data_IF_666573196070
#
_entry.id   IF_666573196070
#
_cell.length_a   1.000
_cell.length_b   1.000
_cell.length_c   1.000
_cell.angle_alpha   90.00
_cell.angle_beta   90.00
_cell.angle_gamma   90.00
#
_symmetry.space_group_name_H-M   'P 1'
#
loop_
_entity.id
_entity.type
_entity.pdbx_description
1 polymer ?
#
# COMPACT_ATOMS: atom_id res chain seq x y z
N UNK A 1 17.98 -17.31 7.39
CA UNK A 1 17.87 -16.10 7.17
C UNK A 1 16.19 -15.97 6.78
N UNK A 2 15.19 -15.87 7.72
CA UNK A 2 13.92 -15.26 7.20
C UNK A 2 14.11 -14.38 6.53
N UNK A 3 13.22 -14.47 5.29
CA UNK A 3 12.82 -13.23 4.37
C UNK A 3 12.16 -12.47 4.85
N UNK A 4 12.10 -11.60 4.23
CA UNK A 4 10.96 -9.96 4.49
C UNK A 4 9.74 -10.52 4.54
N UNK A 5 9.59 -11.64 3.92
CA UNK A 5 7.89 -11.99 2.93
C UNK A 5 7.05 -12.33 4.70
N UNK A 6 8.67 -13.70 4.75
CA UNK A 6 8.05 -14.68 5.49
C UNK A 6 8.56 -13.98 7.28
N UNK A 7 9.11 -12.76 7.35
CA UNK A 7 8.80 -12.11 8.78
C UNK A 7 7.26 -11.37 9.01
N UNK A 8 6.93 -10.77 7.50
CA UNK A 8 5.72 -10.31 7.13
C UNK A 8 4.96 -10.56 7.52
N UNK A 9 4.21 -11.74 6.99
CA UNK A 9 3.40 -13.16 6.63
C UNK A 9 3.31 -13.48 8.06
N UNK A 10 4.07 -13.64 9.22
CA UNK A 10 4.59 -14.36 10.58
C UNK A 10 3.60 -13.77 10.95
N UNK A 11 3.41 -12.07 10.96
CA UNK A 11 2.62 -11.26 12.03
C UNK A 11 1.00 -10.92 11.35
N UNK A 12 0.84 -10.94 9.88
CA UNK A 12 -0.35 -10.12 9.43
C UNK A 12 -0.47 -11.82 8.31
N UNK A 13 -1.91 -11.94 9.07
CA UNK A 13 -2.79 -13.50 8.42
C UNK A 13 -3.50 -12.98 7.21
N UNK A 14 -4.01 -13.69 6.45
CA UNK A 14 -4.40 -13.38 5.19
C UNK A 14 -6.26 -12.87 5.74
N UNK A 15 -6.65 -13.25 6.81
CA UNK A 15 -7.63 -12.34 7.19
C UNK A 15 -7.53 -11.16 7.28
N UNK A 16 -6.51 -10.25 7.51
CA UNK A 16 -6.79 -8.78 8.18
C UNK A 16 -6.68 -7.88 7.51
N UNK A 17 -6.40 -7.89 5.67
CA UNK A 17 -7.00 -7.25 4.73
C UNK A 17 -6.81 -7.90 3.27
N UNK A 18 -7.86 -7.78 2.30
CA UNK A 18 -7.56 -8.48 1.20
C UNK A 18 -6.19 -8.07 0.50
N UNK A 19 -5.82 -7.46 0.58
CA UNK A 19 -4.24 -7.12 0.34
C UNK A 19 -3.14 -7.93 0.76
N UNK A 20 -3.34 -8.34 1.76
CA UNK A 20 -2.23 -9.19 2.52
C UNK A 20 -2.17 -10.97 1.94
N UNK A 21 -3.42 -11.33 1.48
CA UNK A 21 -3.92 -12.31 1.03
C UNK A 21 -3.58 -12.79 -0.37
N UNK A 22 -3.83 -11.74 -0.95
CA UNK A 22 -2.97 -11.54 -2.39
C UNK A 22 -1.48 -11.33 -2.45
N UNK A 23 -1.14 -10.25 -1.50
CA UNK A 23 0.60 -10.61 -1.62
C UNK A 23 1.32 -11.95 -1.06
N UNK A 24 0.48 -12.44 -0.47
CA UNK A 24 0.81 -13.95 0.25
C UNK A 24 1.01 -14.55 -0.83
N UNK A 25 -0.62 -14.97 -1.05
CA UNK A 25 -0.33 -15.71 -2.67
C UNK A 25 0.42 -15.36 -3.93
N UNK A 26 0.68 -14.18 -3.77
CA UNK A 26 1.66 -13.89 -5.02
C UNK A 26 3.21 -14.15 -4.37
N UNK A 27 3.36 -14.44 -3.32
CA UNK A 27 5.06 -14.64 -2.73
C UNK A 27 4.89 -16.70 -2.89
N UNK A 28 3.89 -17.07 -2.96
CA UNK A 28 3.62 -18.78 -2.71
C UNK A 28 4.01 -18.99 -4.03
N UNK A 29 3.45 -18.23 -4.93
CA UNK A 29 3.87 -19.12 -6.70
C UNK A 29 5.09 -18.12 -7.13
N UNK A 30 6.01 -18.07 -6.46
CA UNK A 30 7.60 -16.60 -7.00
C UNK A 30 7.07 -15.27 -7.42
N UNK A 31 6.13 -15.13 -7.35
CA UNK A 31 6.06 -14.04 -8.27
C UNK A 31 6.29 -12.80 -7.68
N UNK A 32 6.20 -12.89 -6.52
CA UNK A 32 6.14 -11.82 -5.96
C UNK A 32 7.34 -11.91 -4.67
N UNK A 33 7.89 -10.26 -4.67
CA UNK A 33 9.14 -10.06 -3.24
C UNK A 33 8.80 -9.48 -2.31
N UNK A 34 8.54 -9.45 -0.95
CA UNK A 34 8.28 -8.39 0.13
C UNK A 34 9.54 -7.18 0.26
N UNK A 35 9.34 -6.33 0.27
CA UNK A 35 11.14 -5.55 0.90
C UNK A 35 10.20 -4.42 2.21
N UNK A 36 11.16 -4.27 3.17
CA UNK A 36 10.78 -3.65 3.99
C UNK A 36 11.67 -2.07 3.85
N UNK A 37 11.00 -1.17 4.10
CA UNK A 37 11.23 0.21 4.02
C UNK A 37 11.76 0.71 5.55
N UNK A 38 12.42 1.89 5.48
CA UNK A 38 12.91 2.09 7.05
C UNK A 38 11.40 2.63 7.66
N UNK A 39 12.51 2.81 9.23
CA UNK A 39 11.20 3.12 10.20
C UNK A 39 10.87 5.22 9.86
N UNK A 40 9.82 5.50 9.88
CA UNK A 40 9.25 6.79 9.69
C UNK A 40 8.43 7.22 10.17
N UNK A 41 8.27 8.79 10.73
CA UNK A 41 7.15 9.11 11.70
C UNK A 41 6.20 9.06 10.89
N UNK A 42 4.63 8.98 12.09
CA UNK A 42 3.73 8.85 11.32
C UNK A 42 3.20 10.01 10.56
N UNK A 43 3.58 11.12 11.31
CA UNK A 43 3.41 12.57 11.30
C UNK A 43 3.45 13.13 10.21
N UNK A 44 4.93 12.40 9.73
CA UNK A 44 5.41 13.03 8.55
C UNK A 44 4.77 12.12 7.72
N UNK A 45 4.40 10.96 7.42
CA UNK A 45 3.43 10.12 6.12
C UNK A 45 2.43 10.70 6.72
N UNK A 46 1.22 10.84 7.49
CA UNK A 46 0.03 11.85 7.29
C UNK A 46 -0.15 12.85 6.35
N UNK A 47 1.16 13.69 6.79
CA UNK A 47 1.50 15.29 5.98
C UNK A 47 1.42 14.85 4.04
N UNK A 48 1.86 13.75 4.05
CA UNK A 48 2.81 13.55 3.00
C UNK A 48 1.24 12.85 2.27
N UNK A 49 0.90 11.85 3.01
CA UNK A 49 -0.57 11.17 2.23
C UNK A 49 -1.62 12.04 2.06
N UNK A 50 -2.10 12.97 3.22
CA UNK A 50 -3.05 14.12 3.05
C UNK A 50 -2.82 14.92 2.00
N UNK A 51 -2.00 15.03 1.25
CA UNK A 51 -1.60 15.38 -0.17
C UNK A 51 -2.30 14.84 -1.20
N UNK A 52 -1.70 13.69 -1.21
CA UNK A 52 -2.24 12.36 -1.80
C UNK A 52 -3.42 12.17 -1.73
N UNK A 53 -4.37 11.99 -1.07
CA UNK A 53 -5.71 11.93 -0.93
C UNK A 53 -6.23 13.13 -1.76
N UNK A 54 -5.77 14.00 -1.69
CA UNK A 54 -6.90 15.90 -2.20
C UNK A 54 -6.26 15.44 -4.01
N UNK A 55 -5.27 15.03 -4.07
CA UNK A 55 -4.88 14.99 -5.57
C UNK A 55 -6.06 13.72 -5.71
N UNK A 56 -5.70 12.69 -5.43
CA UNK A 56 -6.64 11.50 -5.41
C UNK A 56 -8.43 11.72 -5.99
N UNK A 57 -8.54 12.87 -5.00
CA UNK A 57 -10.26 13.09 -4.64
C UNK A 57 -10.70 13.49 -6.05
N UNK A 58 -9.99 14.21 -7.32
CA UNK A 58 -10.26 14.49 -8.06
C UNK A 58 -10.28 13.87 -9.23
N UNK A 59 -9.70 12.79 -8.95
CA UNK A 59 -9.95 11.47 -10.34
C UNK A 59 -10.74 10.62 -10.60
N UNK A 60 -11.43 10.46 -11.43
CA UNK A 60 -12.55 9.40 -11.66
C UNK A 60 -12.57 8.13 -11.72
N UNK A 61 -11.70 7.91 -12.28
CA UNK A 61 -11.21 6.35 -12.30
C UNK A 61 -11.19 5.47 -11.55
N UNK A 62 -11.42 3.98 -11.62
CA UNK A 62 -11.85 3.06 -10.87
C UNK A 62 -10.77 2.79 -9.37
N UNK A 63 -9.77 2.69 -9.92
CA UNK A 63 -8.26 2.46 -9.20
C UNK A 63 -8.22 4.13 -8.44
N UNK A 64 -7.96 4.56 -8.91
CA UNK A 64 -8.02 6.06 -8.53
C UNK A 64 -9.00 6.47 -6.96
N UNK A 65 -10.04 6.00 -7.17
CA UNK A 65 -11.53 6.33 -6.56
C UNK A 65 -11.08 5.26 -4.73
N UNK A 66 -10.27 3.47 -5.69
CA UNK A 66 -10.38 2.57 -4.22
C UNK A 66 -9.03 3.13 -3.48
N UNK A 67 -7.91 3.57 -4.36
CA UNK A 67 -6.65 4.22 -4.06
C UNK A 67 -7.10 5.45 -2.82
N UNK A 68 -7.92 6.38 -3.27
CA UNK A 68 -8.45 7.21 -2.44
C UNK A 68 -9.00 6.76 -0.96
N UNK A 69 -9.54 5.84 -1.66
CA UNK A 69 -10.31 5.33 0.11
C UNK A 69 -9.04 4.76 1.17
N UNK A 70 -8.61 3.88 0.46
CA UNK A 70 -7.30 3.34 1.54
C UNK A 70 -6.25 4.51 1.79
N UNK A 71 -6.04 5.26 0.60
CA UNK A 71 -5.26 6.78 1.62
C UNK A 71 -5.95 7.59 2.87
N UNK A 72 -7.24 7.65 2.72
CA UNK A 72 -7.92 7.97 3.22
C UNK A 72 -7.78 7.49 5.14
N UNK A 73 -8.58 5.92 4.89
CA UNK A 73 -8.49 4.91 6.03
C UNK A 73 -6.83 5.08 6.31
N UNK A 74 -6.09 5.17 5.85
CA UNK A 74 -4.36 5.18 6.45
C UNK A 74 -4.36 6.62 7.11
N UNK A 75 -4.65 7.56 6.53
CA UNK A 75 -4.71 9.01 6.82
C UNK A 75 -5.32 8.88 8.74
N UNK A 76 -6.46 8.34 8.52
CA UNK A 76 -7.28 8.73 9.84
C UNK A 76 -6.31 7.71 10.92
N UNK A 77 -6.03 6.26 10.47
CA UNK A 77 -5.14 5.29 11.25
C UNK A 77 -3.94 6.34 11.75
N UNK A 78 -3.12 6.62 10.86
CA UNK A 78 -1.96 7.66 11.11
C UNK A 78 -2.62 8.86 12.27
N UNK A 79 -3.88 9.39 12.17
CA UNK A 79 -3.77 10.50 13.09
C UNK A 79 -4.23 9.72 14.18
N UNK A 80 -4.69 9.12 14.54
CA UNK A 80 -4.93 7.88 15.97
C UNK A 80 -3.21 7.30 16.55
N UNK A 81 -2.10 7.41 15.88
CA UNK A 81 -1.08 7.24 16.05
C UNK A 81 -0.17 8.31 16.02
N UNK A 82 -0.41 9.14 16.40
CA UNK A 82 0.29 10.95 16.61
C UNK A 82 1.46 10.70 17.24
N UNK A 83 2.40 10.97 17.09
CA UNK A 83 3.90 10.86 17.85
C UNK A 83 4.59 9.22 17.86
N UNK A 84 3.97 7.97 16.62
CA UNK A 84 4.63 7.36 16.58
C UNK A 84 4.84 7.00 15.56
N UNK A 85 5.95 5.47 15.54
CA UNK A 85 6.49 5.20 14.52
C UNK A 85 5.77 3.93 13.57
N UNK A 86 6.01 4.14 12.40
CA UNK A 86 5.48 2.91 11.27
C UNK A 86 6.71 2.64 10.59
N UNK A 87 6.60 1.55 9.71
CA UNK A 87 7.42 0.90 8.57
C UNK A 87 6.48 0.56 7.27
N UNK A 88 7.09 0.84 5.95
CA UNK A 88 6.82 0.39 4.83
C UNK A 88 7.02 -0.82 4.75
N UNK A 89 6.14 -1.84 3.97
CA UNK A 89 6.22 -3.00 3.24
C UNK A 89 5.60 -2.91 2.14
N UNK A 90 6.94 -3.03 1.18
CA UNK A 90 6.55 -3.03 -0.36
C UNK A 90 6.44 -4.56 -1.02
N UNK A 91 5.66 -5.04 -1.58
CA UNK A 91 5.22 -6.53 -2.38
C UNK A 91 4.98 -6.23 -3.95
N UNK A 92 6.26 -6.32 -4.73
CA UNK A 92 5.55 -5.69 -6.01
C UNK A 92 5.68 -7.14 -7.04
N UNK A 93 4.71 -6.81 -8.01
CA UNK A 93 4.16 -8.05 -8.21
C UNK A 93 4.17 -7.73 -9.90
N UNK A 94 3.86 -8.89 -10.37
CA UNK A 94 4.35 -8.64 -12.08
C UNK A 94 3.37 -7.71 -12.71
N UNK A 95 3.86 -7.00 -14.16
CA UNK A 95 2.77 -6.35 -14.62
C UNK A 95 2.63 -4.98 -13.61
N UNK A 96 3.63 -4.31 -13.07
CA UNK A 96 3.45 -3.22 -12.62
C UNK A 96 2.58 -3.00 -10.89
N UNK A 97 1.85 -3.84 -11.06
CA UNK A 97 1.28 -3.55 -9.56
C UNK A 97 2.11 -3.83 -8.12
N UNK A 98 1.69 -3.07 -7.04
CA UNK A 98 2.54 -2.86 -5.80
C UNK A 98 1.09 -3.01 -4.79
N UNK A 99 1.33 -4.00 -3.59
CA UNK A 99 0.82 -3.68 -2.37
C UNK A 99 1.90 -3.40 -1.42
N UNK A 100 1.53 -2.27 -0.76
CA UNK A 100 2.07 -1.41 0.14
C UNK A 100 1.20 -1.34 1.55
N UNK A 101 2.54 -2.04 2.76
CA UNK A 101 1.62 -2.07 3.73
C UNK A 101 2.46 -1.34 5.10
N UNK A 102 1.61 -0.34 5.76
CA UNK A 102 2.26 0.53 7.00
C UNK A 102 1.80 -0.52 8.34
N UNK A 103 2.84 -0.71 8.70
CA UNK A 103 2.89 -1.39 9.87
C UNK A 103 3.40 -0.38 10.63
N UNK A 104 2.80 -0.62 11.73
CA UNK A 104 3.46 0.21 13.41
C UNK A 104 4.72 -0.10 13.61
N UNK A 105 5.31 0.08 14.06
CA UNK A 105 7.09 0.26 14.10
C UNK A 105 7.48 -0.92 15.83
N UNK A 106 6.53 -0.03 16.77
CA UNK A 106 6.35 -0.99 18.20
C UNK A 106 5.54 -2.42 18.16
N UNK A 107 4.63 -2.20 17.75
CA UNK A 107 3.48 -3.51 17.82
C UNK A 107 2.96 -4.22 17.16
N UNK A 108 3.86 -3.77 15.48
CA UNK A 108 3.04 -4.38 14.45
C UNK A 108 1.70 -4.89 13.78
N UNK A 109 1.25 -3.34 14.42
CA UNK A 109 -0.27 -3.48 13.73
C UNK A 109 -0.28 -3.14 12.59
N UNK A 110 -1.49 -3.78 11.70
CA UNK A 110 -1.46 -3.03 10.33
C UNK A 110 -2.27 -1.96 10.70
N UNK A 111 -1.65 -0.62 10.13
CA UNK A 111 -2.52 0.74 9.75
C UNK A 111 -2.97 0.91 8.59
N UNK A 112 -2.36 0.08 7.37
CA UNK A 112 -3.15 0.41 6.30
C UNK A 112 -2.62 -0.24 5.08
N UNK A 113 -3.08 -0.47 3.94
CA UNK A 113 -2.92 -1.11 2.55
C UNK A 113 -3.26 -0.49 2.02
N UNK A 114 -1.96 -0.14 0.90
CA UNK A 114 -2.27 0.79 -0.40
C UNK A 114 -2.25 -0.49 -1.68
N UNK A 115 -2.99 -0.49 -2.88
CA UNK A 115 -2.83 -1.15 -3.81
C UNK A 115 -2.62 -0.36 -5.16
N UNK A 116 -0.78 0.20 -5.38
CA UNK A 116 -0.45 0.75 -6.19
C UNK A 116 -0.06 0.48 -7.98
N UNK A 117 -0.33 1.36 -8.61
CA UNK A 117 0.21 1.26 -10.24
C UNK A 117 1.46 1.71 -10.62
N UNK A 118 2.23 1.05 -11.27
CA UNK A 118 3.14 1.82 -12.23
C UNK A 118 3.11 2.16 -13.60
N UNK A 119 3.07 3.55 -13.89
CA UNK A 119 2.69 4.08 -14.91
C UNK A 119 3.21 3.58 -16.33
N UNK A 120 4.53 2.97 -15.76
CA UNK A 120 6.28 3.05 -16.32
C UNK A 120 5.60 1.11 -17.30
N UNK A 121 4.76 0.39 -16.18
CA UNK A 121 4.10 -1.05 -16.45
C UNK A 121 3.20 -1.49 -17.01
N UNK A 122 1.73 -0.29 -16.67
CA UNK A 122 1.20 -0.36 -17.45
C UNK A 122 0.74 -0.20 -18.39
N UNK A 123 -0.21 -0.69 -18.85
CA UNK A 123 -0.18 -0.49 -20.80
C UNK A 123 -0.91 1.21 -20.75
N UNK A 124 -0.52 2.09 -21.75
CA UNK A 124 -0.79 3.30 -21.67
C UNK A 124 -3.02 3.51 -21.71
N UNK A 125 -3.54 2.12 -22.45
CA UNK A 125 -5.06 2.26 -22.67
C UNK A 125 -5.54 1.87 -21.40
N UNK A 126 -5.10 0.88 -20.46
CA UNK A 126 -5.48 0.36 -19.08
C UNK A 126 -4.75 1.49 -17.77
N UNK A 127 -4.06 2.50 -18.28
CA UNK A 127 -3.29 3.78 -17.28
C UNK A 127 -4.87 4.42 -17.34
N UNK A 128 -5.33 4.95 -18.65
CA UNK A 128 -6.67 5.84 -18.76
C UNK A 128 -7.64 5.26 -18.17
N UNK A 129 -8.08 4.59 -18.17
CA UNK A 129 -9.11 3.62 -17.41
C UNK A 129 -8.77 3.60 -16.22
N UNK A 130 -8.02 3.28 -15.59
CA UNK A 130 -7.95 3.04 -14.04
C UNK A 130 -7.40 4.59 -13.55
N UNK A 131 -7.65 5.56 -14.14
CA UNK A 131 -6.88 7.03 -13.18
C UNK A 131 -7.96 7.85 -13.98
N UNK A 132 -9.43 7.57 -15.05
CA UNK A 132 -9.76 8.50 -15.77
C UNK A 132 -9.10 9.54 -16.10
N UNK A 133 -8.42 9.62 -16.62
CA UNK A 133 -7.63 10.47 -17.43
C UNK A 133 -7.99 11.05 -18.71
N UNK A 134 -9.01 12.25 -18.76
CA UNK A 134 -9.86 12.26 -20.05
C UNK A 134 -8.57 12.70 -20.97
N UNK A 135 -8.56 11.60 -21.94
CA UNK A 135 -7.35 11.94 -23.38
C UNK A 135 -7.45 13.50 -24.24
#
# INVERSE_FOLDING_TARGET
MVSNSEEFFARHGDGEHPYVALAHAAVDTGKAFGSAGDIVSCDEIRSTYGVRARSLASRAGPHAKALHADVVGLCERLDACRGQRMRWWTFSLPGGARYVFAEHAETNALLGALHVVSRLEVPPKDWRRLWGDAG
#
